data_IF_496534168471
#
_entry.id   IF_496534168471
#
_cell.length_a   1.000
_cell.length_b   1.000
_cell.length_c   1.000
_cell.angle_alpha   90.00
_cell.angle_beta   90.00
_cell.angle_gamma   90.00
#
_symmetry.space_group_name_H-M   'P 1'
#
loop_
_entity.id
_entity.type
_entity.pdbx_description
1 polymer ?
#
# COMPACT_ATOMS: atom_id res chain seq x y z
N UNK A 1 37.65 -6.04 16.21
CA UNK A 1 36.84 -6.38 15.61
C UNK A 1 36.80 -6.79 13.92
N UNK A 2 35.80 -8.14 13.96
CA UNK A 2 35.62 -8.58 12.65
C UNK A 2 34.84 -8.22 11.73
N UNK A 3 35.35 -7.75 10.74
CA UNK A 3 34.38 -6.86 9.93
C UNK A 3 33.00 -7.76 9.29
N UNK A 4 31.81 -7.50 9.72
CA UNK A 4 30.86 -7.82 8.94
C UNK A 4 30.82 -8.24 7.68
N UNK A 5 30.53 -9.81 7.55
CA UNK A 5 30.23 -9.49 6.00
C UNK A 5 29.47 -8.42 5.49
N UNK A 6 30.15 -7.64 4.04
CA UNK A 6 29.77 -6.77 3.59
C UNK A 6 28.64 -6.85 2.70
N UNK A 7 27.47 -6.43 3.53
CA UNK A 7 26.08 -6.77 3.04
C UNK A 7 25.80 -6.16 1.38
N UNK A 8 25.27 -6.67 0.61
CA UNK A 8 24.95 -6.01 -0.56
C UNK A 8 23.90 -4.62 -0.83
N UNK A 9 24.46 -3.78 -0.98
CA UNK A 9 23.70 -2.36 -1.09
C UNK A 9 22.60 -2.08 -2.21
N UNK A 10 21.36 -1.96 -1.46
CA UNK A 10 20.26 -1.59 -1.77
C UNK A 10 19.90 -0.32 -1.84
N UNK A 11 19.84 0.20 -3.00
CA UNK A 11 18.81 1.66 -3.12
C UNK A 11 17.54 1.76 -3.02
N UNK A 12 16.54 2.35 -2.23
CA UNK A 12 15.15 2.64 -2.19
C UNK A 12 15.61 4.26 -2.76
N UNK A 13 14.39 4.32 -4.30
CA UNK A 13 14.04 5.59 -4.63
C UNK A 13 12.19 5.41 -4.15
N UNK A 14 12.52 6.69 -3.58
CA UNK A 14 10.42 6.39 -2.79
C UNK A 14 10.69 7.95 -2.39
N UNK A 15 9.38 8.23 -3.19
CA UNK A 15 9.02 9.85 -3.18
C UNK A 15 8.19 9.73 -2.52
N UNK A 16 7.04 8.78 -1.74
CA UNK A 16 6.35 8.67 -0.49
C UNK A 16 6.48 8.21 0.61
N UNK A 17 7.46 8.99 1.37
CA UNK A 17 8.09 7.89 2.25
C UNK A 17 7.92 9.23 3.71
N UNK A 18 7.33 8.79 5.23
CA UNK A 18 7.64 9.84 5.92
C UNK A 18 8.81 10.88 5.96
N UNK A 19 8.87 11.87 6.32
CA UNK A 19 10.07 12.93 6.17
C UNK A 19 9.62 13.59 7.68
N UNK A 20 10.66 14.04 8.56
CA UNK A 20 10.86 15.35 9.71
C UNK A 20 9.60 16.74 9.58
N UNK A 21 9.34 16.44 8.61
CA UNK A 21 8.02 17.35 8.07
C UNK A 21 6.88 17.04 7.94
N UNK A 22 6.74 15.82 7.63
CA UNK A 22 5.26 15.18 7.25
C UNK A 22 5.25 13.76 7.08
N UNK A 23 4.02 13.09 7.77
CA UNK A 23 3.77 12.27 8.17
C UNK A 23 3.45 11.58 6.78
N UNK A 24 3.50 10.33 6.38
CA UNK A 24 2.93 9.47 5.45
C UNK A 24 3.17 8.26 5.52
N UNK A 25 2.76 7.46 4.60
CA UNK A 25 2.52 5.93 4.56
C UNK A 25 4.41 5.54 4.93
N UNK A 26 4.28 4.77 6.21
CA UNK A 26 5.39 3.94 6.81
C UNK A 26 5.67 2.69 6.07
N UNK A 27 4.66 2.21 5.27
CA UNK A 27 5.06 0.74 4.55
C UNK A 27 6.73 0.52 3.73
N UNK A 28 7.19 1.89 2.92
CA UNK A 28 8.03 1.65 2.39
C UNK A 28 9.37 1.55 3.50
N UNK A 29 9.41 2.06 4.10
CA UNK A 29 10.21 2.47 5.71
C UNK A 29 10.05 1.40 6.02
N UNK A 30 9.34 0.61 6.48
CA UNK A 30 8.82 -0.52 7.40
C UNK A 30 9.62 -1.71 6.45
N UNK A 31 9.37 -1.91 5.08
CA UNK A 31 10.14 -2.55 4.25
C UNK A 31 11.90 -2.84 4.11
N UNK A 32 12.18 -0.95 4.15
CA UNK A 32 13.72 -1.14 4.22
C UNK A 32 14.43 -1.21 5.48
N UNK A 33 13.58 -1.30 6.44
CA UNK A 33 14.00 -2.11 8.35
C UNK A 33 14.04 -2.87 8.41
N UNK A 34 13.04 -3.69 7.81
CA UNK A 34 13.42 -5.69 7.85
C UNK A 34 14.32 -6.08 6.93
N UNK A 35 14.80 -5.33 5.67
CA UNK A 35 15.66 -5.84 4.74
C UNK A 35 17.00 -5.55 5.14
N UNK A 36 16.85 -4.66 6.32
CA UNK A 36 18.45 -3.60 6.78
C UNK A 36 19.16 -5.24 7.47
N UNK A 37 18.33 -6.34 7.92
CA UNK A 37 19.79 -7.37 8.82
C UNK A 37 20.10 -8.18 7.10
N UNK A 38 19.69 -8.27 6.56
CA UNK A 38 20.17 -8.55 5.01
C UNK A 38 21.04 -7.63 3.98
N UNK A 39 20.69 -6.57 3.75
CA UNK A 39 21.12 -5.57 3.17
C UNK A 39 21.77 -4.42 3.79
N UNK A 40 22.85 -3.79 3.20
CA UNK A 40 22.77 -2.10 3.30
C UNK A 40 21.99 -1.37 2.77
N UNK A 41 21.09 -1.03 3.48
CA UNK A 41 19.87 -0.03 3.02
C UNK A 41 20.16 1.49 2.66
N UNK A 42 19.94 2.29 1.57
CA UNK A 42 19.69 3.49 1.76
C UNK A 42 18.82 4.00 0.55
N UNK A 43 18.13 5.26 1.11
CA UNK A 43 16.94 5.95 0.58
C UNK A 43 17.37 7.07 0.22
N UNK A 44 16.89 7.28 -1.48
CA UNK A 44 16.84 8.26 -2.22
C UNK A 44 15.56 8.82 -2.21
N UNK A 45 14.98 10.13 -2.01
CA UNK A 45 14.00 10.77 -1.93
C UNK A 45 14.01 11.75 -2.93
N UNK A 46 12.94 11.78 -4.12
CA UNK A 46 12.83 12.03 -4.92
C UNK A 46 11.61 13.61 -4.57
N UNK A 47 12.12 14.74 -4.21
CA UNK A 47 11.38 15.63 -3.51
C UNK A 47 11.59 16.62 -4.72
N UNK A 48 9.46 17.32 -4.83
CA UNK A 48 9.35 17.92 -6.14
C UNK A 48 10.06 19.60 -5.51
N UNK A 49 10.86 19.90 -6.46
CA UNK A 49 11.12 21.50 -6.15
C UNK A 49 10.39 22.26 -7.18
N UNK A 50 9.77 23.53 -6.50
CA UNK A 50 9.35 24.87 -7.44
C UNK A 50 10.29 25.80 -7.60
N UNK A 51 10.55 26.55 -8.25
CA UNK A 51 11.56 27.65 -8.19
C UNK A 51 10.70 28.74 -8.05
N UNK A 52 11.55 30.05 -7.36
CA UNK A 52 10.58 31.52 -6.99
C UNK A 52 10.15 31.65 -8.45
N UNK A 53 8.86 32.22 -8.23
CA UNK A 53 7.78 32.34 -6.86
C UNK A 53 7.27 31.19 -6.77
N UNK A 54 6.86 30.30 -7.43
CA UNK A 54 6.09 29.53 -6.85
C UNK A 54 6.28 28.31 -5.63
N UNK A 55 7.51 28.60 -5.31
CA UNK A 55 7.96 28.14 -4.05
C UNK A 55 7.30 28.30 -2.60
N UNK A 56 6.27 29.41 -2.85
CA UNK A 56 5.32 30.34 -2.15
C UNK A 56 4.12 29.66 -1.86
N UNK A 57 3.81 28.90 -2.75
CA UNK A 57 2.47 28.01 -3.24
C UNK A 57 3.25 27.19 -1.69
N UNK A 58 1.58 27.04 -1.01
CA UNK A 58 0.98 26.19 0.04
C UNK A 58 1.76 24.71 -0.03
N UNK A 59 1.38 24.28 -1.23
CA UNK A 59 1.75 22.98 -1.82
C UNK A 59 3.45 22.34 -1.20
N UNK A 60 4.61 23.72 -1.67
CA UNK A 60 5.73 23.62 -1.48
C UNK A 60 6.16 24.14 -0.36
N UNK A 61 5.62 24.59 0.47
CA UNK A 61 5.86 25.13 1.45
C UNK A 61 6.79 24.14 2.88
N UNK A 62 6.59 23.02 2.47
CA UNK A 62 6.75 21.86 3.27
C UNK A 62 7.68 21.23 2.76
N UNK A 63 8.82 21.11 1.51
CA UNK A 63 9.34 20.92 0.87
C UNK A 63 11.02 20.85 2.02
N UNK A 64 11.39 19.76 1.78
CA UNK A 64 12.46 19.44 2.66
C UNK A 64 13.45 19.97 1.98
N UNK A 65 14.57 21.00 3.03
CA UNK A 65 16.02 21.64 2.46
C UNK A 65 17.12 20.15 1.64
N UNK A 66 18.17 20.49 2.14
CA UNK A 66 18.93 19.26 0.91
C UNK A 66 19.30 18.66 2.52
N UNK A 67 18.80 18.93 2.97
CA UNK A 67 20.02 17.79 4.74
C UNK A 67 19.32 16.63 4.45
N UNK A 68 20.45 15.05 4.19
CA UNK A 68 19.64 14.10 5.07
C UNK A 68 19.26 14.19 6.13
N UNK A 69 18.38 13.11 6.41
CA UNK A 69 18.29 12.67 7.88
C UNK A 69 18.79 10.83 8.09
N UNK A 70 18.45 10.46 8.93
CA UNK A 70 18.44 9.29 9.45
C UNK A 70 17.15 8.68 10.17
N UNK A 71 16.57 7.22 9.82
CA UNK A 71 15.36 6.84 10.13
C UNK A 71 15.98 5.45 10.82
N UNK A 72 15.70 5.45 11.86
CA UNK A 72 16.25 3.91 12.37
C UNK A 72 17.25 3.19 11.77
N UNK A 73 18.67 4.15 11.85
CA UNK A 73 20.20 3.53 11.17
C UNK A 73 19.77 3.63 9.52
N UNK A 74 19.17 3.80 8.61
CA UNK A 74 18.79 4.14 7.17
C UNK A 74 18.68 5.44 6.97
N UNK A 75 19.95 5.67 6.10
CA UNK A 75 19.97 7.12 5.64
C UNK A 75 19.35 7.42 4.62
N UNK A 76 18.36 8.28 4.47
CA UNK A 76 17.43 9.24 3.25
C UNK A 76 18.26 10.10 2.83
N UNK A 77 18.44 10.75 1.74
CA UNK A 77 18.81 11.47 0.88
C UNK A 77 18.10 12.31 0.25
N UNK A 78 17.69 13.53 0.11
CA UNK A 78 16.76 14.00 -0.50
C UNK A 78 17.26 14.42 -2.44
N UNK A 79 16.60 14.22 -3.13
CA UNK A 79 16.85 14.28 -4.59
C UNK A 79 15.61 15.41 -5.16
N UNK A 80 16.29 16.53 -4.90
CA UNK A 80 14.97 17.85 -5.54
C UNK A 80 15.30 17.27 -6.99
N UNK A 81 13.67 17.43 -7.46
CA UNK A 81 13.22 17.50 -8.84
C UNK A 81 12.56 18.87 -9.60
N UNK A 82 12.85 19.16 -10.38
CA UNK A 82 11.80 20.51 -10.94
C UNK A 82 10.60 19.67 -11.87
N UNK A 83 9.37 19.98 -11.22
CA UNK A 83 7.89 19.52 -11.90
C UNK A 83 7.67 20.82 -12.64
N UNK A 84 7.87 21.00 -14.07
CA UNK A 84 7.33 21.89 -14.86
C UNK A 84 5.24 21.68 -15.34
N UNK A 85 4.50 22.31 -14.94
CA UNK A 85 3.17 22.38 -15.25
C UNK A 85 2.39 20.91 -15.84
N UNK A 86 1.74 20.40 -14.85
CA UNK A 86 1.00 19.82 -15.22
C UNK A 86 1.08 18.18 -15.37
N UNK A 87 0.24 17.14 -14.47
CA UNK A 87 0.38 16.16 -14.66
C UNK A 87 1.08 15.05 -16.00
N UNK A 88 0.33 15.81 -17.19
CA UNK A 88 0.82 15.52 -18.91
C UNK A 88 2.58 15.90 -18.82
N UNK A 89 2.92 17.01 -18.67
CA UNK A 89 4.52 17.30 -18.92
C UNK A 89 5.00 17.58 -18.16
N UNK A 90 5.68 16.96 -16.90
CA UNK A 90 6.03 16.49 -15.96
C UNK A 90 7.95 16.65 -15.79
N UNK A 91 8.32 16.17 -16.93
CA UNK A 91 10.20 15.71 -16.82
C UNK A 91 10.44 15.90 -18.14
N UNK A 92 10.34 17.08 -18.97
CA UNK A 92 11.27 18.15 -19.63
C UNK A 92 12.53 18.32 -19.53
N UNK A 93 13.05 18.35 -18.04
CA UNK A 93 14.48 18.53 -17.47
C UNK A 93 15.33 17.87 -17.25
N UNK A 94 14.79 16.26 -17.78
CA UNK A 94 15.60 15.20 -17.54
C UNK A 94 17.27 14.94 -17.74
N UNK A 95 17.80 15.88 -18.54
CA UNK A 95 19.15 15.98 -19.21
C UNK A 95 19.85 16.16 -17.92
N UNK A 96 19.32 17.40 -16.98
CA UNK A 96 20.24 17.63 -15.87
C UNK A 96 20.00 16.54 -14.33
N UNK A 97 19.47 15.37 -14.47
CA UNK A 97 19.59 14.36 -13.63
C UNK A 97 20.37 13.61 -13.65
N UNK A 98 20.70 13.06 -15.03
CA UNK A 98 21.53 12.80 -15.26
C UNK A 98 22.61 12.41 -14.84
N UNK A 99 23.45 13.75 -15.05
CA UNK A 99 24.78 13.96 -14.28
C UNK A 99 24.50 14.53 -12.44
N UNK A 100 23.32 14.67 -12.33
CA UNK A 100 22.97 14.39 -10.61
C UNK A 100 23.36 13.14 -10.02
N UNK A 101 22.60 11.64 -10.93
CA UNK A 101 22.57 10.84 -10.41
C UNK A 101 24.16 9.97 -10.25
N UNK A 102 24.82 10.61 -11.33
CA UNK A 102 25.94 10.24 -11.70
C UNK A 102 27.14 10.88 -10.37
N UNK A 103 27.27 12.02 -10.24
CA UNK A 103 27.35 12.36 -8.62
C UNK A 103 26.88 11.63 -7.47
N UNK A 104 25.80 11.25 -7.44
CA UNK A 104 25.08 10.54 -6.56
C UNK A 104 26.12 9.29 -6.28
N UNK A 105 25.92 8.88 -7.68
CA UNK A 105 26.68 6.91 -7.07
C UNK A 105 27.96 7.12 -6.93
N UNK A 106 28.53 8.52 -7.47
CA UNK A 106 30.16 8.69 -7.18
C UNK A 106 30.37 8.58 -5.71
N UNK A 107 29.51 9.79 -5.09
CA UNK A 107 29.55 10.27 -3.69
C UNK A 107 29.55 9.34 -2.37
N UNK A 108 28.30 7.88 -2.88
CA UNK A 108 28.07 7.36 -2.28
C UNK A 108 27.89 5.55 -2.11
N UNK A 109 28.07 5.40 -3.56
CA UNK A 109 28.85 3.95 -4.02
C UNK A 109 27.75 4.05 -5.04
N UNK A 110 28.43 2.52 -6.22
CA UNK A 110 26.80 2.55 -6.95
C UNK A 110 26.22 1.06 -6.14
N UNK A 111 24.88 1.21 -6.28
CA UNK A 111 24.11 0.20 -5.40
C UNK A 111 24.07 -1.11 -6.11
N UNK A 112 23.64 -2.12 -5.78
CA UNK A 112 23.89 -3.62 -6.67
C UNK A 112 22.18 -3.84 -6.91
N UNK A 113 21.94 -3.25 -6.50
CA UNK A 113 19.88 -3.29 -6.84
C UNK A 113 19.25 -1.52 -6.66
N UNK A 114 18.20 -1.48 -7.39
CA UNK A 114 17.66 -0.38 -7.30
C UNK A 114 16.03 -0.74 -7.16
N UNK A 115 15.42 -0.37 -5.90
CA UNK A 115 13.98 -0.43 -6.05
C UNK A 115 13.34 0.96 -6.59
N UNK A 116 12.36 1.26 -6.91
CA UNK A 116 12.00 1.86 -7.21
C UNK A 116 10.17 2.00 -6.72
N UNK A 117 9.95 3.33 -5.85
CA UNK A 117 8.23 2.97 -5.02
C UNK A 117 6.89 2.99 -5.63
N UNK A 118 7.58 3.86 -7.05
CA UNK A 118 6.71 4.44 -7.81
C UNK A 118 7.07 4.30 -9.39
N UNK A 119 6.34 3.95 -10.16
CA UNK A 119 6.35 4.43 -11.73
C UNK A 119 7.56 5.15 -12.07
N UNK A 120 6.78 6.39 -11.54
CA UNK A 120 7.30 7.78 -11.76
C UNK A 120 7.30 8.62 -10.53
N UNK A 121 8.28 9.21 -9.93
CA UNK A 121 9.80 9.93 -10.40
C UNK A 121 10.33 8.67 -10.57
N UNK A 122 10.00 8.13 -9.18
CA UNK A 122 11.23 6.79 -8.88
C UNK A 122 11.99 6.16 -9.45
N UNK A 123 11.23 5.30 -10.15
CA UNK A 123 11.05 4.62 -11.67
C UNK A 123 12.11 4.69 -12.67
N UNK A 124 11.87 6.12 -12.99
CA UNK A 124 13.38 7.06 -13.58
C UNK A 124 14.49 7.31 -13.48
N UNK A 125 14.46 7.70 -11.94
CA UNK A 125 15.58 7.72 -11.46
C UNK A 125 16.37 5.75 -11.17
N UNK A 126 15.45 5.34 -10.91
CA UNK A 126 16.42 3.53 -11.03
C UNK A 126 16.73 3.49 -12.09
N UNK A 127 16.10 3.33 -13.43
CA UNK A 127 15.91 3.72 -14.69
C UNK A 127 17.40 3.92 -15.43
N UNK A 128 17.61 5.48 -14.91
CA UNK A 128 18.95 6.11 -15.18
C UNK A 128 20.14 5.60 -14.64
N UNK A 129 19.90 5.21 -13.28
CA UNK A 129 21.14 4.20 -12.71
C UNK A 129 21.41 3.14 -13.49
N UNK A 130 20.38 2.78 -13.54
CA UNK A 130 20.31 1.14 -14.60
C UNK A 130 21.06 1.69 -16.01
N UNK A 131 20.74 2.40 -16.52
CA UNK A 131 21.75 2.71 -17.77
C UNK A 131 23.06 3.53 -17.98
N UNK A 132 23.05 3.69 -16.63
CA UNK A 132 24.78 4.19 -16.26
C UNK A 132 25.95 3.09 -15.69
N UNK A 133 25.21 2.55 -14.96
CA UNK A 133 25.90 1.30 -13.92
C UNK A 133 25.49 -0.03 -14.54
N UNK A 134 25.03 -0.81 -15.41
CA UNK A 134 24.71 -1.76 -15.75
C UNK A 134 23.79 -2.43 -14.20
N UNK A 135 23.24 -1.72 -13.57
CA UNK A 135 22.11 -2.01 -12.29
C UNK A 135 21.20 -2.64 -12.56
N UNK A 136 20.68 -3.95 -11.78
CA UNK A 136 19.04 -4.25 -12.08
C UNK A 136 18.20 -3.57 -11.19
N UNK A 137 17.04 -3.12 -11.55
CA UNK A 137 16.07 -2.06 -10.76
C UNK A 137 14.63 -2.74 -10.88
N UNK A 138 13.90 -2.68 -9.76
CA UNK A 138 12.58 -3.39 -9.75
C UNK A 138 11.67 -1.54 -9.62
N UNK A 139 10.50 -2.20 -10.02
CA UNK A 139 9.51 -1.22 -9.86
C UNK A 139 8.10 -1.64 -8.54
N UNK A 140 8.41 -1.40 -7.55
CA UNK A 140 6.84 -1.37 -7.28
C UNK A 140 5.71 -0.46 -7.52
N UNK A 141 4.80 -1.35 -8.79
CA UNK A 141 3.88 -0.78 -9.54
C UNK A 141 2.71 -0.22 -8.69
N UNK A 142 1.99 1.18 -8.11
CA UNK A 142 1.04 1.69 -7.27
C UNK A 142 -0.02 2.32 -8.27
N UNK A 143 -1.44 1.98 -7.82
CA UNK A 143 -2.59 2.47 -7.90
C UNK A 143 -2.04 4.14 -8.52
N UNK A 144 -1.77 4.95 -7.72
CA UNK A 144 -1.11 5.92 -8.37
C UNK A 144 -0.50 6.19 -10.34
N UNK A 145 -0.27 5.27 -10.17
CA UNK A 145 1.30 4.94 -11.64
C UNK A 145 -0.67 4.61 -12.78
N UNK A 146 -1.55 4.03 -12.75
CA UNK A 146 -2.30 3.51 -13.47
C UNK A 146 -2.68 4.59 -14.15
N UNK A 147 -3.44 6.08 -13.04
CA UNK A 147 -3.59 7.10 -14.32
C UNK A 147 -2.06 7.50 -14.95
N UNK A 148 -1.30 7.41 -14.89
CA UNK A 148 0.00 7.46 -15.92
C UNK A 148 0.08 6.39 -17.10
N UNK A 149 -0.57 5.73 -16.93
CA UNK A 149 -0.48 4.56 -17.67
C UNK A 149 -1.29 4.18 -18.51
N UNK A 150 -2.61 5.11 -18.11
CA UNK A 150 -4.03 5.28 -19.11
C UNK A 150 -3.89 6.59 -19.95
N UNK A 151 -2.87 7.62 -20.10
CA UNK A 151 -2.27 8.93 -20.63
C UNK A 151 -2.59 7.90 -22.39
N UNK A 152 -2.83 8.78 -23.25
CA UNK A 152 -2.54 8.83 -24.31
C UNK A 152 -1.29 8.26 -24.89
N UNK A 153 -1.16 7.65 -26.05
CA UNK A 153 0.16 7.36 -26.08
C UNK A 153 1.25 8.54 -27.24
N UNK A 154 0.83 9.66 -27.39
CA UNK A 154 1.35 10.56 -27.59
C UNK A 154 2.07 11.63 -26.40
N UNK A 155 1.41 11.27 -25.41
CA UNK A 155 1.86 11.84 -23.93
C UNK A 155 3.65 11.14 -23.64
N UNK A 156 4.56 12.48 -23.25
CA UNK A 156 5.42 12.29 -23.04
C UNK A 156 5.93 11.65 -21.98
N UNK A 157 4.79 11.65 -20.72
CA UNK A 157 5.00 11.27 -19.54
C UNK A 157 4.59 9.21 -19.96
N UNK A 158 3.71 9.29 -20.84
CA UNK A 158 3.31 7.78 -21.14
C UNK A 158 4.16 7.29 -21.46
N UNK A 159 4.93 8.07 -22.41
CA UNK A 159 6.24 7.25 -23.38
C UNK A 159 7.59 7.54 -22.32
N UNK A 160 7.69 8.06 -21.42
CA UNK A 160 8.51 8.17 -20.48
C UNK A 160 8.47 6.62 -19.75
N UNK A 161 7.02 6.75 -19.01
CA UNK A 161 6.27 5.35 -18.26
C UNK A 161 6.78 3.70 -18.82
N UNK A 162 6.48 3.62 -20.20
CA UNK A 162 6.53 2.83 -21.26
C UNK A 162 7.67 1.88 -21.34
N UNK A 163 8.72 3.28 -21.15
CA UNK A 163 10.24 2.94 -21.51
C UNK A 163 10.53 2.31 -19.82
N UNK A 164 10.28 2.98 -18.68
CA UNK A 164 10.64 3.13 -17.30
C UNK A 164 10.02 1.67 -17.22
N UNK A 165 9.17 1.01 -17.88
CA UNK A 165 8.56 -0.27 -17.37
C UNK A 165 9.00 -1.08 -18.08
N UNK A 166 9.09 -1.01 -19.73
CA UNK A 166 10.17 -2.00 -20.37
C UNK A 166 11.15 -2.58 -20.15
N UNK A 167 12.06 -1.64 -19.49
CA UNK A 167 13.49 -2.14 -18.86
C UNK A 167 13.81 -2.70 -17.57
N UNK A 168 12.45 -2.43 -16.91
CA UNK A 168 12.60 -2.92 -15.43
C UNK A 168 13.20 -4.42 -15.24
N UNK A 169 13.97 -5.13 -14.29
CA UNK A 169 14.28 -6.14 -14.32
C UNK A 169 12.80 -6.85 -13.32
N UNK A 170 12.11 -6.41 -12.94
CA UNK A 170 10.90 -7.00 -12.67
C UNK A 170 9.96 -5.77 -12.14
N UNK A 171 9.06 -6.09 -12.25
CA UNK A 171 7.86 -5.34 -11.50
C UNK A 171 7.21 -5.66 -10.64
N UNK A 172 6.40 -5.07 -9.17
CA UNK A 172 5.93 -5.49 -8.38
C UNK A 172 4.78 -4.93 -8.61
N UNK A 173 3.75 -5.60 -8.18
CA UNK A 173 2.45 -4.78 -7.84
C UNK A 173 1.41 -5.67 -6.56
N UNK A 174 0.65 -5.61 -5.99
CA UNK A 174 0.17 -5.47 -4.65
C UNK A 174 -0.41 -6.38 -4.23
N UNK A 175 -1.27 -6.49 -5.57
CA UNK A 175 -2.37 -7.64 -5.86
C UNK A 175 -3.00 -7.93 -6.96
N UNK A 176 -3.97 -8.79 -7.46
CA UNK A 176 -4.55 -9.60 -8.66
C UNK A 176 -4.95 -8.16 -9.54
N UNK A 177 -6.02 -7.49 -9.06
CA UNK A 177 -5.94 -5.89 -9.91
C UNK A 177 -5.16 -5.55 -10.74
N UNK A 178 -4.22 -5.23 -9.52
CA UNK A 178 -3.12 -4.27 -10.25
C UNK A 178 -1.89 -5.16 -11.61
N UNK A 179 -2.19 -6.46 -10.96
CA UNK A 179 -0.98 -7.89 -12.44
C UNK A 179 -2.13 -7.25 -13.53
N UNK A 180 -3.56 -8.02 -13.31
CA UNK A 180 -4.04 -7.90 -14.48
C UNK A 180 -4.14 -6.58 -15.51
N UNK A 181 -4.42 -5.28 -14.51
CA UNK A 181 -4.13 -4.07 -15.73
C UNK A 181 -2.81 -4.10 -16.37
N UNK A 182 -1.98 -4.58 -15.40
CA UNK A 182 -0.66 -4.53 -16.43
C UNK A 182 -0.55 -5.62 -17.43
N UNK A 183 -0.76 -6.71 -17.14
CA UNK A 183 -0.88 -7.61 -17.98
C UNK A 183 -1.71 -7.06 -19.21
N UNK A 184 -2.77 -6.74 -19.09
CA UNK A 184 -3.64 -6.31 -20.16
C UNK A 184 -2.71 -4.69 -20.95
N UNK A 185 -1.66 -4.08 -20.10
CA UNK A 185 -1.51 -3.00 -20.59
C UNK A 185 0.21 -3.82 -21.36
N UNK A 186 0.31 -5.17 -21.29
CA UNK A 186 1.79 -5.86 -22.13
C UNK A 186 3.19 -6.14 -21.10
N UNK A 187 2.97 -5.75 -19.74
CA UNK A 187 3.98 -5.95 -18.60
C UNK A 187 3.76 -7.21 -17.72
N UNK A 188 4.77 -8.20 -17.80
CA UNK A 188 4.69 -9.11 -16.74
C UNK A 188 5.08 -8.51 -15.15
N UNK A 189 4.20 -9.08 -14.54
CA UNK A 189 4.54 -8.32 -12.96
C UNK A 189 4.66 -9.62 -11.78
N UNK A 190 5.01 -9.32 -11.15
CA UNK A 190 4.71 -10.18 -9.40
C UNK A 190 4.07 -9.36 -8.74
N UNK A 191 3.05 -10.70 -7.97
CA UNK A 191 2.23 -10.06 -7.17
C UNK A 191 3.41 -10.15 -5.77
N UNK A 192 3.68 -9.31 -5.08
CA UNK A 192 4.71 -8.89 -3.32
C UNK A 192 2.97 -7.93 -2.66
N UNK A 193 2.52 -8.74 -1.96
CA UNK A 193 1.76 -8.28 -0.82
C UNK A 193 2.09 -7.13 0.47
N UNK A 194 1.94 -6.77 0.96
CA UNK A 194 2.32 -6.07 2.21
C UNK A 194 1.79 -7.21 3.82
N UNK A 195 2.87 -7.30 4.03
CA UNK A 195 2.38 -7.64 5.31
C UNK A 195 2.02 -7.36 6.99
N UNK A 196 1.64 -7.74 7.88
CA UNK A 196 1.32 -7.55 9.17
C UNK A 196 2.21 -7.64 9.83
N UNK A 197 2.03 -7.56 11.48
CA UNK A 197 2.78 -8.11 12.37
C UNK A 197 2.64 -9.18 12.98
N UNK A 198 3.25 -10.03 13.24
CA UNK A 198 3.09 -11.43 14.28
C UNK A 198 2.34 -11.14 15.46
N UNK A 199 2.38 -10.20 16.06
CA UNK A 199 1.51 -9.72 17.37
C UNK A 199 0.25 -8.80 16.98
N UNK A 200 -0.05 -9.10 15.89
CA UNK A 200 -1.63 -8.36 15.32
C UNK A 200 -2.56 -9.96 15.70
N UNK A 201 -1.95 -11.15 15.18
CA UNK A 201 -3.27 -12.30 15.27
C UNK A 201 -3.13 -12.60 16.73
N UNK A 202 -4.58 -12.61 17.13
CA UNK A 202 -5.49 -12.90 18.28
C UNK A 202 -6.13 -13.44 17.94
N UNK A 203 -6.05 -15.26 18.74
CA UNK A 203 -7.67 -16.01 18.66
C UNK A 203 -8.78 -15.20 19.48
N UNK A 204 -9.50 -15.06 18.63
CA UNK A 204 -11.24 -14.86 19.49
C UNK A 204 -10.99 -15.69 20.63
N UNK A 205 -11.52 -15.28 21.83
CA UNK A 205 -11.94 -15.99 22.92
C UNK A 205 -13.02 -16.64 22.47
N UNK A 206 -13.87 -17.65 22.59
CA UNK A 206 -15.19 -19.13 22.10
C UNK A 206 -15.74 -17.87 21.69
N UNK A 207 -16.38 -18.89 20.69
CA UNK A 207 -17.43 -18.07 19.81
C UNK A 207 -18.94 -17.37 21.22
N UNK A 208 -18.87 -15.74 20.40
CA UNK A 208 -19.74 -14.86 21.23
C UNK A 208 -21.45 -15.18 21.06
N UNK A 209 -21.64 -16.18 22.21
CA UNK A 209 -22.95 -16.94 22.32
C UNK A 209 -23.95 -15.73 22.32
N UNK A 210 -23.67 -14.30 22.57
CA UNK A 210 -24.18 -13.29 22.62
C UNK A 210 -25.30 -13.36 21.06
N UNK A 211 -26.20 -12.84 21.26
CA UNK A 211 -26.87 -12.73 19.81
C UNK A 211 -26.94 -11.36 19.52
N UNK A 212 -25.68 -10.56 20.16
CA UNK A 212 -25.18 -9.40 19.26
C UNK A 212 -24.21 -9.45 18.77
N UNK A 213 -23.98 -9.31 17.08
CA UNK A 213 -23.24 -9.47 15.59
C UNK A 213 -22.88 -7.78 15.82
N UNK A 214 -20.95 -7.68 15.87
CA UNK A 214 -20.57 -7.00 16.38
C UNK A 214 -19.72 -6.23 14.92
N UNK A 215 -20.16 -5.40 13.79
CA UNK A 215 -19.48 -4.66 12.83
C UNK A 215 -18.27 -3.55 12.91
N UNK A 216 -17.27 -3.62 12.33
CA UNK A 216 -16.33 -2.97 12.06
C UNK A 216 -15.96 -2.56 11.28
N UNK A 217 -16.47 -1.10 10.88
CA UNK A 217 -15.40 -0.25 9.53
C UNK A 217 -14.61 0.60 10.08
N UNK A 218 -13.62 0.76 9.43
CA UNK A 218 -11.90 1.22 9.60
C UNK A 218 -11.70 2.09 8.63
N UNK A 219 -11.44 3.73 8.39
CA UNK A 219 -11.12 4.22 6.97
C UNK A 219 -11.34 5.38 7.19
N UNK A 220 -10.61 6.67 6.25
CA UNK A 220 -11.16 7.61 6.06
C UNK A 220 -12.22 8.08 5.19
N UNK A 221 -13.30 8.87 6.20
CA UNK A 221 -14.32 9.01 6.08
C UNK A 221 -14.62 10.35 4.56
N UNK A 222 -14.42 9.40 3.65
CA UNK A 222 -14.38 10.23 2.36
C UNK A 222 -15.46 9.28 1.33
N UNK A 223 -16.25 9.65 -0.02
CA UNK A 223 -16.98 9.06 -0.74
C UNK A 223 -16.29 7.81 -1.08
N UNK A 224 -15.26 7.24 -1.36
CA UNK A 224 -14.79 6.20 -2.49
C UNK A 224 -14.37 5.11 -1.23
N UNK A 225 -14.81 5.45 0.07
CA UNK A 225 -14.48 4.17 0.83
C UNK A 225 -16.34 3.63 1.58
N UNK A 226 -17.09 4.25 0.96
CA UNK A 226 -18.82 3.94 1.21
C UNK A 226 -18.71 3.24 2.36
N UNK A 227 -18.41 4.48 3.04
CA UNK A 227 -18.88 4.27 4.81
C UNK A 227 -20.68 4.65 5.37
N UNK A 228 -20.94 5.10 4.12
CA UNK A 228 -22.85 5.17 3.84
C UNK A 228 -23.16 4.29 3.33
N UNK A 229 -22.69 2.92 2.94
CA UNK A 229 -23.65 1.46 2.33
C UNK A 229 -23.08 0.94 3.63
N UNK A 230 -22.41 1.14 4.64
CA UNK A 230 -22.09 0.24 5.58
C UNK A 230 -22.96 0.74 6.80
N UNK A 231 -23.29 1.81 6.97
CA UNK A 231 -24.68 2.40 8.12
C UNK A 231 -25.72 2.08 7.19
N UNK A 232 -26.07 2.17 6.12
CA UNK A 232 -27.61 2.06 5.53
C UNK A 232 -27.87 1.14 5.39
N UNK A 233 -27.13 -0.53 5.35
CA UNK A 233 -26.95 -1.27 4.95
C UNK A 233 -27.43 -2.31 6.84
N UNK A 234 -26.83 -1.89 7.77
CA UNK A 234 -26.97 -2.39 9.08
C UNK A 234 -28.33 -1.65 9.67
N UNK A 235 -28.94 -0.20 8.86
CA UNK A 235 -29.92 0.53 9.44
C UNK A 235 -31.52 -0.30 8.73
N UNK A 236 -30.87 -0.63 7.40
CA UNK A 236 -32.61 -1.06 6.96
C UNK A 236 -31.86 -3.08 7.12
N UNK A 237 -31.35 -3.37 8.32
CA UNK A 237 -31.74 -4.99 8.38
C UNK A 237 -32.56 -5.13 9.46
N UNK A 238 -33.50 -5.92 9.54
CA UNK A 238 -34.98 -6.39 9.68
C UNK A 238 -35.05 -7.78 10.09
N UNK A 239 -33.68 -8.29 10.18
CA UNK A 239 -33.70 -9.78 11.19
C UNK A 239 -33.79 -9.53 12.52
N UNK A 240 -33.69 -11.23 12.99
CA UNK A 240 -33.46 -11.08 14.33
C UNK A 240 -32.77 -10.96 15.40
N UNK A 241 -31.65 -10.72 14.79
CA UNK A 241 -29.91 -10.85 15.02
C UNK A 241 -29.86 -9.32 15.53
N UNK A 242 -29.36 -8.81 16.89
CA UNK A 242 -28.71 -7.34 17.26
C UNK A 242 -27.18 -6.98 17.17
N UNK A 243 -27.86 -6.00 15.69
CA UNK A 243 -26.38 -5.64 15.45
C UNK A 243 -25.82 -4.11 16.04
N UNK A 244 -24.35 -4.29 16.15
CA UNK A 244 -24.07 -3.58 16.73
C UNK A 244 -22.53 -2.70 15.58
N UNK A 245 -22.66 -1.42 14.84
CA UNK A 245 -21.52 -1.03 14.33
C UNK A 245 -20.98 0.17 15.13
N UNK A 246 -19.51 -0.35 15.00
CA UNK A 246 -18.45 0.86 15.10
C UNK A 246 -17.36 1.14 13.77
N UNK A 247 -17.78 2.48 13.76
CA UNK A 247 -16.81 3.46 12.31
C UNK A 247 -15.84 4.21 12.99
N UNK A 248 -14.57 3.61 12.54
CA UNK A 248 -13.43 4.36 13.17
C UNK A 248 -13.00 4.92 11.80
N UNK A 249 -12.51 6.25 11.77
CA UNK A 249 -11.67 7.08 10.87
C UNK A 249 -12.31 8.79 11.28
N UNK A 250 -11.88 9.56 9.97
CA UNK A 250 -12.13 10.79 9.82
C UNK A 250 -11.67 11.32 8.54
N UNK A 251 -12.81 12.85 8.46
CA UNK A 251 -12.58 13.23 6.88
C UNK A 251 -14.38 14.18 6.65
N UNK A 252 -13.73 14.71 4.99
CA UNK A 252 -15.03 15.33 5.11
C UNK A 252 -16.32 15.01 4.93
N UNK A 253 -16.69 13.62 5.09
CA UNK A 253 -17.59 13.22 5.17
C UNK A 253 -18.37 12.89 6.71
N UNK A 254 -17.50 13.30 7.29
CA UNK A 254 -17.80 12.73 8.89
C UNK A 254 -19.98 13.36 8.98
N UNK A 255 -19.78 14.53 8.91
CA UNK A 255 -21.46 15.30 9.12
C UNK A 255 -22.37 14.60 8.55
N UNK A 256 -22.05 14.27 7.08
CA UNK A 256 -22.80 13.23 6.66
C UNK A 256 -23.27 11.86 7.37
N UNK A 257 -22.27 11.13 7.71
CA UNK A 257 -22.03 9.79 8.20
C UNK A 257 -23.01 9.96 9.49
N UNK A 258 -22.53 11.33 10.42
CA UNK A 258 -23.21 11.62 11.92
C UNK A 258 -24.92 12.08 11.37
N UNK A 259 -25.16 12.25 10.53
CA UNK A 259 -26.77 12.58 10.17
C UNK A 259 -27.78 11.08 9.70
N UNK A 260 -26.75 10.02 9.03
CA UNK A 260 -26.87 8.96 8.34
C UNK A 260 -26.88 7.94 9.31
N UNK A 261 -26.46 8.06 10.85
CA UNK A 261 -26.53 7.16 12.31
C UNK A 261 -27.25 7.98 13.21
N UNK A 262 -27.74 8.94 12.91
CA UNK A 262 -28.75 9.55 13.97
C UNK A 262 -29.72 8.94 14.11
N UNK A 263 -30.16 8.83 15.38
CA UNK A 263 -30.99 7.75 15.60
C UNK A 263 -31.00 6.16 16.27
N UNK A 264 -29.73 6.02 15.58
CA UNK A 264 -29.57 4.27 15.46
C UNK A 264 -28.23 4.40 16.92
N UNK A 265 -28.72 3.82 18.13
CA UNK A 265 -27.91 4.07 19.41
C UNK A 265 -27.17 2.96 19.13
N UNK A 266 -27.17 1.74 18.30
CA UNK A 266 -26.62 0.33 17.65
C UNK A 266 -25.05 0.94 16.66
N UNK A 267 -25.44 2.40 16.46
CA UNK A 267 -24.20 2.52 15.33
C UNK A 267 -23.53 4.03 15.73
N UNK A 268 -22.18 3.48 16.30
CA UNK A 268 -21.24 4.58 16.72
C UNK A 268 -19.64 4.83 15.64
N UNK A 269 -20.37 6.02 15.66
CA UNK A 269 -18.88 7.10 15.15
C UNK A 269 -17.82 6.74 15.86
N UNK A 270 -16.84 6.51 15.96
CA UNK A 270 -15.34 6.52 17.07
C UNK A 270 -14.61 8.09 16.70
N UNK A 271 -14.57 8.50 15.54
CA UNK A 271 -13.72 9.28 14.97
C UNK A 271 -12.24 8.93 14.73
N UNK A 272 -11.36 8.92 15.05
CA UNK A 272 -10.00 9.14 14.37
C UNK A 272 -9.65 8.44 16.35
N UNK A 273 -8.98 6.78 15.70
CA UNK A 273 -8.09 5.94 16.84
C UNK A 273 -6.67 5.80 16.28
N UNK A 274 -6.01 5.35 17.64
CA UNK A 274 -4.45 4.91 17.58
C UNK A 274 -5.08 3.32 16.62
N UNK A 275 -3.72 2.89 16.43
CA UNK A 275 -3.48 1.70 15.48
C UNK A 275 -3.59 0.71 16.70
N UNK A 276 -3.56 1.09 17.94
CA UNK A 276 -3.19 0.30 18.92
C UNK A 276 -5.15 -0.62 19.32
N UNK A 277 -5.57 0.92 19.23
CA UNK A 277 -7.42 0.92 19.00
C UNK A 277 -7.65 0.45 18.01
N UNK A 278 -7.24 0.81 17.12
CA UNK A 278 -7.82 -0.57 16.18
C UNK A 278 -8.28 -2.24 15.68
N UNK A 279 -6.67 -2.56 16.24
CA UNK A 279 -6.64 -3.53 16.97
C UNK A 279 -7.61 -4.49 17.96
N UNK A 280 -7.61 -3.55 19.15
CA UNK A 280 -8.83 -3.39 19.61
C UNK A 280 -10.11 -4.09 19.28
N UNK A 281 -10.19 -2.92 18.73
CA UNK A 281 -11.65 -2.86 17.56
C UNK A 281 -12.16 -3.86 16.81
N UNK A 282 -11.26 -4.63 16.10
CA UNK A 282 -11.09 -5.83 15.31
C UNK A 282 -11.10 -7.05 15.96
N UNK A 283 -10.76 -6.77 17.44
CA UNK A 283 -10.63 -8.26 18.14
C UNK A 283 -12.01 -8.05 18.67
N UNK A 284 -12.83 -6.97 19.29
CA UNK A 284 -14.53 -7.20 19.36
C UNK A 284 -15.30 -7.20 18.50
N UNK A 285 -15.16 -7.47 16.97
CA UNK A 285 -16.17 -7.33 16.30
C UNK A 285 -16.45 -8.82 15.18
N UNK A 286 -16.95 -8.96 14.58
CA UNK A 286 -17.06 -10.91 14.17
C UNK A 286 -16.95 -10.41 12.64
N UNK A 287 -17.44 -8.86 12.03
CA UNK A 287 -17.50 -8.62 10.52
C UNK A 287 -16.61 -7.30 10.56
N UNK A 288 -15.72 -7.56 9.40
CA UNK A 288 -14.86 -6.01 9.20
C UNK A 288 -15.91 -5.60 7.46
N UNK A 289 -16.49 -4.51 7.60
CA UNK A 289 -17.34 -4.71 6.15
C UNK A 289 -16.55 -3.28 5.61
N UNK A 290 -15.61 -2.57 4.30
CA UNK A 290 -15.13 -1.64 3.77
C UNK A 290 -15.52 -2.02 2.55
N UNK A 291 -16.49 -1.73 1.78
CA UNK A 291 -16.50 -1.77 0.28
C UNK A 291 -15.92 -0.67 -0.54
N UNK A 292 -14.53 -0.39 0.16
CA UNK A 292 -13.72 0.93 -0.84
C UNK A 292 -13.34 0.72 -2.52
N UNK A 293 -13.43 1.39 -3.12
CA UNK A 293 -13.57 1.70 -5.03
C UNK A 293 -12.31 2.19 -5.03
N UNK A 294 -11.49 2.42 -3.66
CA UNK A 294 -10.15 2.87 -3.92
C UNK A 294 -8.96 2.68 -3.35
N UNK A 295 -8.60 1.76 -2.88
CA UNK A 295 -7.52 1.04 -2.23
C UNK A 295 -6.45 0.39 -3.25
N UNK A 296 -5.57 0.61 -2.54
CA UNK A 296 -4.57 0.42 -3.38
C UNK A 296 -3.87 -1.06 -2.87
N UNK A 297 -4.11 -1.66 -1.44
CA UNK A 297 -3.87 -2.69 -1.04
C UNK A 297 -5.28 -3.15 0.18
N UNK A 298 -4.63 -1.88 1.10
CA UNK A 298 -5.55 -2.18 2.41
C UNK A 298 -5.47 -3.03 3.56
N UNK A 299 -4.22 -2.83 4.50
CA UNK A 299 -3.66 -3.44 5.45
C UNK A 299 -4.88 -3.99 6.56
N UNK A 300 -5.64 -2.91 6.19
CA UNK A 300 -6.59 -3.13 7.45
C UNK A 300 -7.79 -4.01 7.40
N UNK A 301 -7.79 -4.97 6.32
CA UNK A 301 -8.44 -6.16 5.83
C UNK A 301 -7.42 -7.13 6.12
N UNK A 302 -5.77 -7.48 6.04
CA UNK A 302 -5.48 -7.99 6.55
C UNK A 302 -5.23 -7.76 8.46
N UNK A 303 -4.80 -7.02 8.93
CA UNK A 303 -4.90 -6.61 10.38
C UNK A 303 -6.99 -7.41 10.72
N UNK A 304 -7.87 -7.08 10.16
CA UNK A 304 -9.24 -7.64 10.20
C UNK A 304 -9.36 -8.96 10.41
N UNK A 305 -8.35 -9.54 9.61
CA UNK A 305 -8.47 -11.32 9.20
C UNK A 305 -7.54 -11.86 10.44
N UNK A 306 -6.63 -10.77 10.76
CA UNK A 306 -5.77 -11.57 11.82
C UNK A 306 -6.65 -11.42 13.42
N UNK A 307 -7.59 -10.73 13.35
CA UNK A 307 -8.71 -10.67 14.41
C UNK A 307 -9.59 -11.66 14.31
N UNK A 308 -9.35 -12.58 13.31
CA UNK A 308 -10.91 -13.87 12.83
C UNK A 308 -12.27 -12.90 12.51
N UNK A 309 -12.13 -11.33 11.43
CA UNK A 309 -13.09 -10.93 10.90
C UNK A 309 -13.55 -11.46 9.61
N UNK A 310 -14.91 -11.98 9.71
CA UNK A 310 -15.24 -12.23 8.58
C UNK A 310 -15.39 -11.05 7.42
N UNK A 311 -14.61 -11.18 6.21
CA UNK A 311 -14.50 -9.94 5.45
C UNK A 311 -15.38 -9.82 4.17
N UNK A 312 -15.39 -8.21 3.94
CA UNK A 312 -16.30 -7.96 2.32
C UNK A 312 -15.39 -6.50 2.63
N UNK A 313 -15.28 -6.53 1.15
CA UNK A 313 -14.01 -5.60 0.54
C UNK A 313 -14.84 -5.52 -0.86
N UNK A 314 -14.55 -5.07 -1.87
CA UNK A 314 -14.71 -4.24 -3.25
C UNK A 314 -13.81 -5.46 -4.21
N UNK A 315 -14.66 -5.89 -5.04
CA UNK A 315 -13.99 -6.82 -6.39
C UNK A 315 -12.71 -5.35 -6.92
N UNK A 316 -12.20 -6.07 -7.74
CA UNK A 316 -11.10 -5.37 -8.78
C UNK A 316 -9.98 -3.87 -7.96
N UNK A 317 -10.57 -4.53 -5.95
CA UNK A 317 -9.31 -3.45 -5.62
C UNK A 317 -9.23 -3.59 -4.43
N UNK A 318 -7.88 -3.07 -3.59
CA UNK A 318 -7.76 -3.66 -2.65
C UNK A 318 -7.23 -4.84 -2.16
N UNK A 319 -7.68 -5.64 -1.49
CA UNK A 319 -7.31 -7.13 -0.85
C UNK A 319 -7.74 -8.43 -2.49
N UNK A 320 -8.56 -7.44 -3.05
CA UNK A 320 -8.96 -8.68 -4.46
C UNK A 320 -7.91 -9.36 -5.09
N UNK A 321 -7.89 -10.68 -4.72
CA UNK A 321 -7.06 -11.84 -5.33
C UNK A 321 -6.35 -12.34 -4.77
N UNK A 322 -5.86 -11.49 -3.25
CA UNK A 322 -5.64 -12.06 -2.09
C UNK A 322 -6.37 -12.76 -1.00
N UNK A 323 -7.33 -12.63 -1.17
CA UNK A 323 -8.04 -13.67 -0.40
C UNK A 323 -9.09 -14.10 -1.26
N UNK A 324 -9.50 -15.45 -1.32
CA UNK A 324 -10.37 -16.19 -2.00
C UNK A 324 -12.06 -15.67 -1.85
N UNK A 325 -12.84 -15.63 -2.63
CA UNK A 325 -14.08 -15.01 -2.74
C UNK A 325 -14.90 -16.10 -2.09
N UNK A 326 -15.50 -16.29 -1.71
CA UNK A 326 -16.78 -16.88 -1.15
C UNK A 326 -16.17 -18.01 0.07
N UNK A 327 -14.59 -17.94 0.48
CA UNK A 327 -14.06 -18.84 1.41
C UNK A 327 -13.12 -17.89 2.50
N UNK A 328 -12.56 -17.26 2.14
CA UNK A 328 -11.61 -16.21 2.92
C UNK A 328 -11.98 -14.58 2.87
N UNK A 329 -12.68 -14.13 2.19
CA UNK A 329 -13.84 -12.86 1.78
C UNK A 329 -15.16 -13.31 0.85
N UNK A 330 -15.64 -12.01 1.14
CA UNK A 330 -16.75 -11.99 0.09
C UNK A 330 -16.67 -10.67 -0.65
N UNK A 331 -16.47 -10.26 -1.76
CA UNK A 331 -16.84 -8.96 -2.80
C UNK A 331 -17.53 -8.82 -3.20
N UNK A 332 -18.22 -7.29 -3.38
CA UNK A 332 -19.05 -6.84 -3.91
C UNK A 332 -18.67 -5.96 -4.90
N UNK A 333 -19.75 -5.24 -5.51
CA UNK A 333 -19.26 -4.56 -6.97
C UNK A 333 -20.97 -3.62 -7.03
N UNK A 334 -21.86 -3.44 -6.22
CA UNK A 334 -22.76 -2.80 -6.07
C UNK A 334 -23.12 -2.38 -4.43
N UNK A 335 -23.96 -1.87 -3.92
CA UNK A 335 -24.83 -1.53 -3.00
C UNK A 335 -25.67 -2.64 -2.86
N UNK A 336 -26.11 -3.19 -3.72
CA UNK A 336 -27.55 -4.30 -3.51
C UNK A 336 -26.38 -5.57 -3.40
N UNK A 337 -25.40 -5.12 -3.99
CA UNK A 337 -24.38 -6.97 -3.66
C UNK A 337 -23.76 -6.94 -2.43
N UNK A 338 -23.44 -6.14 -2.03
CA UNK A 338 -22.71 -5.12 -1.09
C UNK A 338 -23.57 -5.77 0.62
N UNK A 339 -24.89 -5.54 0.23
CA UNK A 339 -26.20 -5.24 1.37
C UNK A 339 -26.62 -7.21 1.48
N UNK A 340 -26.69 -7.64 0.08
CA UNK A 340 -26.78 -8.92 0.04
C UNK A 340 -25.85 -9.87 1.17
N UNK A 341 -24.62 -9.49 0.47
CA UNK A 341 -23.51 -10.34 1.01
C UNK A 341 -23.13 -9.94 2.64
N UNK A 342 -23.79 -8.62 3.07
CA UNK A 342 -23.59 -8.38 4.39
C UNK A 342 -24.60 -9.16 5.27
N UNK A 343 -25.90 -9.36 4.44
CA UNK A 343 -26.76 -10.39 5.63
C UNK A 343 -26.91 -11.14 5.32
N UNK A 344 -25.89 -12.32 4.28
CA UNK A 344 -25.63 -13.19 4.43
C UNK A 344 -24.36 -14.00 5.70
N UNK A 345 -23.62 -12.92 5.49
CA UNK A 345 -22.70 -13.21 7.29
C UNK A 345 -23.51 -12.67 8.52
N UNK A 346 -24.28 -12.05 8.19
CA UNK A 346 -25.39 -12.00 10.14
C UNK A 346 -26.56 -12.90 10.13
N UNK A 347 -27.05 -13.46 8.83
CA UNK A 347 -27.54 -14.31 9.39
C UNK A 347 -26.66 -16.30 9.36
N UNK A 348 -25.80 -16.28 8.37
CA UNK A 348 -25.14 -17.54 8.32
C UNK A 348 -24.10 -17.79 9.18
N UNK A 349 -24.32 -17.96 10.63
CA UNK A 349 -22.98 -18.19 11.62
C UNK A 349 -22.08 -19.20 11.29
N UNK A 350 -22.41 -20.19 11.02
CA UNK A 350 -21.11 -21.37 10.35
C UNK A 350 -21.00 -20.88 9.22
N UNK A 351 -20.98 -20.05 8.16
CA UNK A 351 -20.37 -19.55 6.92
C UNK A 351 -19.43 -18.39 7.18
N UNK A 352 -19.92 -17.64 8.02
CA UNK A 352 -19.23 -16.45 8.82
C UNK A 352 -18.07 -17.19 9.44
N UNK A 353 -18.41 -17.67 10.76
CA UNK A 353 -17.16 -18.45 10.77
C UNK A 353 -16.01 -18.69 10.40
N UNK A 354 -16.62 -20.15 9.52
CA UNK A 354 -15.54 -20.54 9.00
C UNK A 354 -14.89 -19.77 7.83
N UNK A 355 -15.55 -18.73 6.95
CA UNK A 355 -14.59 -17.50 6.75
C UNK A 355 -13.41 -17.15 7.18
N UNK A 356 -14.09 -16.19 8.52
CA UNK A 356 -13.20 -15.87 9.30
C UNK A 356 -12.09 -16.38 9.79
N UNK A 357 -12.18 -18.14 9.68
CA UNK A 357 -10.83 -18.58 10.57
C UNK A 357 -9.75 -19.29 9.07
N UNK A 358 -11.01 -19.72 8.16
CA UNK A 358 -10.13 -19.64 6.69
C UNK A 358 -8.90 -18.19 6.40
N UNK A 359 -9.82 -17.15 6.55
CA UNK A 359 -8.80 -15.51 5.83
C UNK A 359 -7.58 -15.46 7.25
N UNK A 360 -8.25 -15.78 8.83
CA UNK A 360 -6.96 -16.02 9.89
C UNK A 360 -5.58 -17.03 8.97
N UNK A 361 -6.18 -18.12 8.93
CA UNK A 361 -4.89 -19.23 8.64
C UNK A 361 -4.51 -18.98 6.83
N UNK A 362 -5.07 -18.70 6.10
CA UNK A 362 -4.49 -17.60 5.15
C UNK A 362 -3.27 -16.66 5.69
N UNK A 363 -3.72 -15.51 6.25
CA UNK A 363 -3.29 -14.41 6.68
C UNK A 363 -1.72 -14.58 7.37
N UNK A 364 -1.93 -15.58 8.08
CA UNK A 364 -1.12 -15.97 9.29
C UNK A 364 0.45 -17.00 8.14
N UNK A 365 -0.51 -17.46 6.93
CA UNK A 365 1.09 -18.41 5.99
C UNK A 365 1.33 -18.16 5.49
N UNK A 366 0.71 -16.64 5.16
CA UNK A 366 1.03 -15.63 3.73
C UNK A 366 1.46 -14.84 3.82
N UNK A 367 0.94 -13.83 5.14
CA UNK A 367 0.90 -12.48 4.49
C UNK A 367 1.77 -11.75 6.38
N UNK A 368 2.63 -12.49 6.85
CA UNK A 368 3.17 -11.73 8.13
C UNK A 368 4.70 -11.25 7.20
N UNK A 369 4.77 -10.35 7.97
CA UNK A 369 6.22 -9.39 7.58
C UNK A 369 7.71 -10.47 7.15
N UNK A 370 7.33 -11.49 8.09
CA UNK A 370 8.59 -12.05 7.83
C UNK A 370 8.16 -13.15 6.42
N UNK A 371 7.26 -14.12 6.63
CA UNK A 371 7.38 -14.00 5.19
C UNK A 371 7.48 -13.11 3.76
N UNK A 372 6.98 -11.91 3.93
CA UNK A 372 6.94 -10.87 2.75
C UNK A 372 8.36 -10.81 2.70
N UNK A 373 9.32 -10.16 3.40
CA UNK A 373 10.32 -10.26 3.58
C UNK A 373 11.08 -10.87 3.19
N UNK A 374 10.79 -12.75 3.10
CA UNK A 374 12.04 -13.43 2.61
C UNK A 374 11.55 -13.47 1.44
N UNK A 375 10.54 -13.50 0.66
CA UNK A 375 10.10 -13.38 -0.72
C UNK A 375 11.00 -12.66 -1.47
N UNK A 376 11.00 -10.79 -0.56
CA UNK A 376 11.69 -9.89 -0.92
C UNK A 376 13.72 -10.05 -1.43
N UNK A 377 13.75 -10.71 -0.26
CA UNK A 377 15.10 -11.39 0.01
C UNK A 377 15.55 -11.96 -1.16
N UNK A 378 14.21 -13.17 -1.85
CA UNK A 378 14.75 -14.01 -2.71
C UNK A 378 14.57 -12.90 -4.09
N UNK A 379 13.71 -12.66 -4.14
CA UNK A 379 13.78 -12.25 -5.45
C UNK A 379 14.81 -10.66 -5.45
N UNK A 380 15.40 -10.15 -4.14
CA UNK A 380 16.66 -9.36 -4.64
C UNK A 380 18.02 -10.28 -5.19
N UNK A 381 18.45 -11.42 -4.25
CA UNK A 381 19.39 -12.58 -4.39
C UNK A 381 19.58 -12.51 -6.00
N UNK A 382 18.09 -13.08 -6.44
CA UNK A 382 18.35 -13.80 -7.57
C UNK A 382 18.42 -12.75 -8.66
N UNK A 383 17.82 -11.37 -8.92
CA UNK A 383 18.33 -10.50 -9.90
C UNK A 383 20.02 -10.00 -9.64
N UNK A 384 20.60 -9.76 -8.30
CA UNK A 384 22.00 -9.44 -8.69
C UNK A 384 23.09 -10.69 -8.88
N UNK A 385 22.92 -12.08 -8.76
CA UNK A 385 23.21 -13.26 -9.39
C UNK A 385 23.45 -12.91 -10.36
N UNK A 386 22.74 -12.41 -11.54
CA UNK A 386 22.49 -12.65 -12.87
C UNK A 386 23.27 -11.53 -13.06
N UNK A 387 23.24 -10.46 -12.59
CA UNK A 387 24.84 -9.13 -13.03
C UNK A 387 26.06 -9.66 -12.82
N UNK A 388 26.12 -10.83 -12.13
CA UNK A 388 28.14 -11.12 -11.81
C UNK A 388 28.03 -12.05 -13.36
N UNK A 389 26.93 -12.55 -13.73
CA UNK A 389 27.53 -13.88 -14.99
C UNK A 389 27.55 -13.01 -16.64
N UNK A 390 27.20 -11.58 -16.21
CA UNK A 390 27.63 -11.08 -17.61
C UNK A 390 28.69 -10.30 -17.35
N UNK A 391 29.36 -10.33 -16.31
CA UNK A 391 30.49 -9.01 -16.40
C UNK A 391 31.97 -10.27 -16.44
N UNK A 392 32.06 -11.24 -16.26
CA UNK A 392 33.72 -12.16 -16.22
C UNK A 392 34.05 -12.55 -17.90
#
# INVERSE_FOLDING_TARGET
MQKEPNKPNVLFVASNIPTPKRQSNKVVMTIAHKLSPQFSMSVLHPAEFAPFPFNMMKKYKNIMGNQSWEDDGIVVRPFKYIRLFGKKNAFLLLPCYKKRILRYCQQHGIPQLVHAHFALPDGYIAYQISQLFNVPYIISFRKSDIASLNLPPHCSTKKLMSEVLSNASKIIVHNAAQQEILSEAGYESVVMPHGIETDFFAKKESANTSNILNIACVGEFIPQKHIDWVINAVRAYEGDKKLKLKVAGEGPMRHELELLAQGADDIQLLGKISHDNVGELLRQSDIFALPSVNETFGLVYLEATAHQNAIIATKGTGIWGNLTDGDEALYCDSYTSFQEKLYKLIEEDGFRNQMALNAYVKTKENYTWDIIIDRYVSLYRSLMVTTNCFSS
#
